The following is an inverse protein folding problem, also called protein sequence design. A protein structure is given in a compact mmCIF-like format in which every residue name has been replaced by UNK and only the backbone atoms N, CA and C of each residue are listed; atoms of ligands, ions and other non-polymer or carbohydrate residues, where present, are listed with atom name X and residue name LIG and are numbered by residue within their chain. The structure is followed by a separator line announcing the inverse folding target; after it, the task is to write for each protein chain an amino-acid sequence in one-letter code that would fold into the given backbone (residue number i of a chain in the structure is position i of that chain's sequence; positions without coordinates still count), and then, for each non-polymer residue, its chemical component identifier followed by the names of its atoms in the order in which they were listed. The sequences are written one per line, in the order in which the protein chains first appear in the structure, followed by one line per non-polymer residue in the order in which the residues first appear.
data_IF_372349178538
#
_entry.id   IF_372349178538
#
_cell.length_a   1.000
_cell.length_b   1.000
_cell.length_c   1.000
_cell.angle_alpha   90.00
_cell.angle_beta   90.00
_cell.angle_gamma   90.00
#
_symmetry.space_group_name_H-M   'P 1'
#
loop_
_entity.id
_entity.type
_entity.pdbx_description
1 polymer ?
#
# COMPACT_ATOMS: atom_id res chain seq x y z
N UNK A 1 -16.55 4.19 -13.78
CA UNK A 1 -16.15 3.28 -12.51
C UNK A 1 -15.45 3.32 -11.98
N UNK A 2 -14.90 3.60 -10.99
CA UNK A 2 -13.89 3.81 -9.82
C UNK A 2 -12.79 2.19 -9.51
N UNK A 3 -12.18 2.05 -9.19
CA UNK A 3 -11.73 0.49 -9.11
C UNK A 3 -10.64 0.72 -8.11
N UNK A 4 -11.06 0.41 -6.82
CA UNK A 4 -10.24 0.97 -5.94
C UNK A 4 -9.89 -0.59 -5.67
N UNK A 5 -8.33 -0.38 -5.54
CA UNK A 5 -7.37 -1.78 -4.97
C UNK A 5 -6.79 -1.65 -3.75
N UNK A 6 -6.99 -2.65 -2.52
CA UNK A 6 -6.40 -2.44 -0.92
C UNK A 6 -5.54 -3.46 -1.25
N UNK A 7 -4.39 -3.02 -0.54
CA UNK A 7 -2.62 -4.22 -1.09
C UNK A 7 -3.39 -5.01 0.42
N UNK A 8 -3.07 -5.98 -0.10
CA UNK A 8 -3.15 -6.70 1.20
C UNK A 8 -1.69 -7.50 1.00
N UNK A 9 -0.71 -6.74 2.50
CA UNK A 9 0.49 -7.27 2.28
C UNK A 9 0.90 -7.86 3.95
N UNK A 10 -0.69 -8.54 4.28
CA UNK A 10 -0.39 -9.27 5.28
C UNK A 10 -0.31 -8.66 6.71
N UNK A 11 -0.74 -7.28 6.86
CA UNK A 11 -0.92 -6.47 8.13
C UNK A 11 -2.22 -5.64 7.94
N UNK A 12 -2.47 -5.81 8.88
CA UNK A 12 -4.05 -4.68 8.89
C UNK A 12 -4.83 -4.88 9.10
N UNK A 13 -6.68 -4.48 9.26
CA UNK A 13 -7.49 -4.51 9.17
C UNK A 13 -8.30 -4.14 7.97
N UNK A 14 -7.56 -5.13 6.88
CA UNK A 14 -8.54 -4.90 5.44
C UNK A 14 -10.25 -4.94 5.40
N UNK A 15 -10.79 -5.88 5.87
CA UNK A 15 -12.38 -5.32 6.16
C UNK A 15 -12.70 -4.22 6.89
N UNK A 16 -12.03 -4.04 7.42
CA UNK A 16 -12.51 -2.33 8.21
C UNK A 16 -12.11 -1.03 7.01
N UNK A 17 -10.79 -1.02 6.43
CA UNK A 17 -10.87 -0.75 5.22
C UNK A 17 -11.34 -0.68 4.26
N UNK A 18 -12.17 -1.30 3.94
CA UNK A 18 -12.69 -1.77 2.55
C UNK A 18 -14.13 -1.71 2.70
N UNK A 19 -14.68 -1.40 4.03
CA UNK A 19 -16.07 -1.44 4.06
C UNK A 19 -16.23 0.26 4.51
N UNK A 20 -15.15 1.30 4.97
CA UNK A 20 -14.96 2.36 4.95
C UNK A 20 -14.52 2.96 3.68
N UNK A 21 -14.34 2.36 2.40
CA UNK A 21 -14.19 2.83 1.31
C UNK A 21 -15.68 2.87 0.65
N UNK A 22 -15.90 1.20 0.69
CA UNK A 22 -17.50 1.40 0.56
C UNK A 22 -18.56 2.13 0.53
N UNK A 23 -18.31 2.52 1.95
CA UNK A 23 -19.32 3.52 2.77
C UNK A 23 -19.13 4.95 2.03
N UNK A 24 -18.08 5.46 1.56
CA UNK A 24 -17.47 6.92 1.02
C UNK A 24 -17.54 6.88 -0.53
N UNK A 25 -17.28 5.38 -1.03
CA UNK A 25 -17.53 4.99 -2.43
C UNK A 25 -18.32 4.18 -3.27
N UNK A 26 -19.97 4.89 -2.29
CA UNK A 26 -20.92 3.43 -2.90
C UNK A 26 -20.97 3.83 -4.42
N UNK A 27 -21.22 2.82 -5.18
CA UNK A 27 -20.87 2.04 -6.62
C UNK A 27 -19.54 2.52 -7.68
N UNK A 28 -18.43 2.45 -6.60
CA UNK A 28 -17.43 1.93 -6.89
C UNK A 28 -17.13 0.48 -6.56
N UNK A 29 -15.93 0.02 -7.34
CA UNK A 29 -15.77 -1.19 -6.71
C UNK A 29 -14.52 -1.25 -6.26
N UNK A 30 -14.16 -1.56 -4.78
CA UNK A 30 -13.68 -2.34 -3.62
C UNK A 30 -12.90 -3.41 -3.83
N UNK A 31 -11.75 -3.50 -3.94
CA UNK A 31 -11.09 -5.33 -3.88
C UNK A 31 -9.85 -4.93 -3.35
N UNK A 32 -9.90 -5.91 -2.16
CA UNK A 32 -8.50 -6.48 -1.50
C UNK A 32 -8.23 -7.36 -2.63
N UNK A 33 -6.38 -6.97 -2.57
CA UNK A 33 -5.65 -8.28 -3.21
C UNK A 33 -4.34 -7.97 -2.84
N UNK A 34 -3.95 -9.44 -3.13
CA UNK A 34 -2.28 -9.46 -3.05
C UNK A 34 -1.81 -9.88 -4.49
N UNK A 35 -2.57 -9.87 -5.26
CA UNK A 35 -1.74 -10.12 -6.82
C UNK A 35 -1.95 -8.96 -7.89
N UNK A 36 -0.09 -9.20 -7.55
CA UNK A 36 0.21 -7.87 -8.71
C UNK A 36 -0.01 -7.77 -10.11
N UNK A 37 -0.70 -8.35 -10.97
CA UNK A 37 -1.27 -8.89 -11.92
C UNK A 37 -3.22 -8.00 -11.76
N UNK A 38 -3.78 -8.04 -11.00
CA UNK A 38 -4.39 -6.93 -10.54
C UNK A 38 -4.36 -5.25 -10.80
N UNK A 39 -3.28 -5.32 -10.38
CA UNK A 39 -3.26 -3.53 -9.99
C UNK A 39 -3.37 -2.92 -11.29
N UNK A 40 -3.56 -3.59 -12.78
CA UNK A 40 -3.63 -3.19 -14.15
C UNK A 40 -5.04 -2.54 -14.54
N UNK A 41 -5.94 -3.14 -13.67
CA UNK A 41 -7.02 -2.38 -13.75
C UNK A 41 -7.70 -1.28 -12.64
N UNK A 42 -6.45 -1.15 -11.42
CA UNK A 42 -6.94 0.12 -10.75
C UNK A 42 -6.83 1.42 -10.91
N UNK A 43 -7.63 2.19 -10.71
CA UNK A 43 -8.21 3.41 -10.76
C UNK A 43 -7.32 4.23 -9.78
N UNK A 44 -7.67 3.24 -8.32
CA UNK A 44 -6.94 3.89 -6.97
C UNK A 44 -6.37 3.27 -6.23
N UNK A 45 -5.45 3.07 -5.78
CA UNK A 45 -4.63 1.89 -4.89
C UNK A 45 -4.64 2.75 -3.13
N UNK A 46 -4.62 1.53 -2.52
CA UNK A 46 -4.70 2.09 -0.77
C UNK A 46 -4.08 1.06 -0.35
N UNK A 47 -2.77 1.47 0.57
CA UNK A 47 -1.62 0.89 0.98
C UNK A 47 -2.37 1.02 2.69
N UNK A 48 -3.07 -0.04 2.70
CA UNK A 48 -3.16 -0.13 4.80
C UNK A 48 -1.86 -0.77 5.30
N UNK A 49 -1.39 -0.35 6.47
CA UNK A 49 -0.38 -1.36 7.00
C UNK A 49 -0.40 -1.06 8.65
N UNK A 50 -0.29 -2.02 9.29
CA UNK A 50 -0.26 -2.08 11.32
C UNK A 50 0.82 -2.37 11.39
N UNK A 51 1.07 -2.45 12.88
CA UNK A 51 2.37 -3.14 13.47
C UNK A 51 3.64 -2.86 12.88
N UNK A 52 4.95 -3.34 12.90
CA UNK A 52 6.40 -2.68 12.59
C UNK A 52 6.73 -2.62 11.25
N UNK A 53 7.46 -1.60 11.02
CA UNK A 53 7.32 -0.85 9.55
C UNK A 53 8.16 -2.17 9.38
N UNK A 54 9.00 -2.88 9.82
CA UNK A 54 9.95 -3.80 8.66
C UNK A 54 9.00 -5.07 8.42
N UNK A 55 7.55 -5.49 9.39
CA UNK A 55 7.28 -6.75 9.03
C UNK A 55 6.33 -6.03 7.69
N UNK A 56 5.73 -5.10 7.78
CA UNK A 56 5.01 -4.56 6.74
C UNK A 56 6.01 -4.40 5.18
N UNK A 57 6.93 -3.75 5.50
CA UNK A 57 7.80 -4.03 4.13
C UNK A 57 7.82 -5.64 3.44
N UNK A 58 8.30 -6.35 5.04
CA UNK A 58 8.76 -8.02 4.27
C UNK A 58 7.49 -8.24 3.71
N UNK A 59 5.90 -8.10 4.20
CA UNK A 59 5.19 -8.16 3.64
C UNK A 59 4.57 -7.91 2.00
N UNK A 60 4.73 -7.32 2.08
CA UNK A 60 4.87 -6.10 0.81
C UNK A 60 6.10 -6.97 -0.21
N UNK A 61 7.29 -7.03 0.24
CA UNK A 61 8.28 -7.61 -0.78
C UNK A 61 8.06 -9.18 -0.85
N UNK A 62 7.16 -9.52 0.00
CA UNK A 62 7.15 -11.39 -0.64
C UNK A 62 5.70 -11.30 -1.49
N UNK A 63 5.12 -10.33 -1.76
CA UNK A 63 4.27 -10.74 -2.94
C UNK A 63 4.50 -9.78 -4.63
N UNK A 64 4.99 -11.21 -4.99
CA UNK A 64 5.60 -11.38 -6.36
C UNK A 64 4.95 -10.38 -6.98
N UNK A 65 5.94 -9.47 -7.66
CA UNK A 65 6.04 -8.11 -8.24
C UNK A 65 5.23 -7.07 -7.79
N UNK A 66 4.75 -6.92 -6.67
CA UNK A 66 3.78 -6.07 -6.36
C UNK A 66 4.49 -4.82 -6.06
N UNK A 67 5.70 -5.02 -6.16
CA UNK A 67 6.74 -3.45 -5.77
C UNK A 67 6.50 -2.75 -6.93
N UNK A 68 7.13 -3.67 -8.36
CA UNK A 68 7.59 -3.16 -9.28
C UNK A 68 6.00 -2.86 -10.28
N UNK A 69 4.85 -3.52 -10.04
CA UNK A 69 3.52 -3.25 -9.75
C UNK A 69 2.74 -1.83 -9.73
N UNK A 70 3.39 -1.63 -8.40
CA UNK A 70 2.57 -0.22 -7.72
C UNK A 70 3.85 0.96 -7.75
N UNK A 71 4.69 0.77 -8.39
CA UNK A 71 5.78 1.54 -9.11
C UNK A 71 5.80 2.33 -10.51
N UNK A 72 4.86 1.36 -11.10
CA UNK A 72 4.49 1.41 -12.64
C UNK A 72 3.49 2.38 -12.66
N UNK A 73 2.04 2.17 -11.95
CA UNK A 73 0.94 2.64 -11.91
C UNK A 73 1.11 3.73 -11.16
N UNK A 74 2.10 3.97 -9.96
CA UNK A 74 1.67 5.20 -9.14
C UNK A 74 2.91 6.04 -9.80
N UNK A 75 4.23 6.06 -9.68
CA UNK A 75 5.33 6.91 -9.83
C UNK A 75 5.34 7.49 -11.68
N UNK A 76 5.25 6.18 -12.37
CA UNK A 76 5.17 6.60 -13.88
C UNK A 76 3.94 7.16 -14.60
N UNK A 77 2.92 5.85 -13.85
CA UNK A 77 1.35 6.03 -14.56
C UNK A 77 1.15 7.42 -13.87
N UNK A 78 0.90 7.69 -12.40
CA UNK A 78 0.70 8.65 -11.85
C UNK A 78 -1.15 8.13 -11.10
N UNK A 79 -1.25 6.95 -10.67
CA UNK A 79 -2.25 6.19 -10.59
C UNK A 79 -2.53 7.06 -8.89
N UNK A 80 -3.52 7.52 -8.45
CA UNK A 80 -3.77 8.02 -6.84
C UNK A 80 -3.54 6.93 -6.16
N UNK A 81 -2.76 7.51 -5.23
CA UNK A 81 -2.09 6.44 -4.50
C UNK A 81 -2.24 6.82 -2.99
N UNK A 82 -3.00 6.11 -1.89
CA UNK A 82 -3.15 6.30 -0.25
C UNK A 82 -2.57 5.31 0.68
N UNK A 83 -1.56 5.34 1.54
CA UNK A 83 -0.96 4.91 2.22
C UNK A 83 -1.32 5.35 3.57
N UNK A 84 -2.08 4.25 4.01
CA UNK A 84 -2.54 4.13 5.77
C UNK A 84 -1.45 4.05 6.69
N UNK A 85 -1.31 4.68 8.14
CA UNK A 85 -0.50 4.42 8.91
C UNK A 85 1.36 4.05 8.39
N UNK A 86 1.09 2.49 8.99
CA UNK A 86 2.48 1.81 8.43
C UNK A 86 2.62 2.20 6.90
N UNK A 87 1.57 2.03 6.10
CA UNK A 87 1.75 1.49 4.96
C UNK A 87 2.03 3.25 4.25
N UNK A 88 1.73 4.21 5.20
CA UNK A 88 2.17 5.65 4.72
C UNK A 88 3.50 5.59 4.64
N UNK A 89 4.50 5.21 6.31
CA UNK A 89 5.27 5.10 6.54
C UNK A 89 6.11 4.42 5.63
N UNK A 90 5.73 3.43 4.75
CA UNK A 90 6.72 2.42 3.94
C UNK A 90 7.22 3.71 2.94
N UNK A 91 6.65 4.44 2.45
CA UNK A 91 7.07 5.41 1.07
C UNK A 91 7.97 6.02 1.18
N UNK A 92 8.33 6.20 2.68
CA UNK A 92 9.75 6.95 2.98
C UNK A 92 11.28 6.10 2.39
N UNK A 93 12.17 6.68 2.46
CA UNK A 93 13.27 5.98 2.71
C UNK A 93 13.92 5.01 3.25
N UNK A 94 13.80 5.24 4.86
CA UNK A 94 13.92 4.31 5.86
C UNK A 94 13.03 4.91 6.38
N UNK A 95 12.96 3.32 8.20
CA UNK A 95 11.77 3.55 9.35
C UNK A 95 13.14 2.83 10.38
N UNK A 96 13.19 3.27 11.49
CA UNK A 96 14.06 3.48 12.65
C UNK A 96 12.91 2.72 13.33
N UNK A 97 12.99 1.48 13.36
CA UNK A 97 11.63 0.65 14.29
C UNK A 97 12.39 -0.34 14.48
N UNK A 98 13.16 -0.80 15.81
CA UNK A 98 13.45 -2.15 15.78
C UNK A 98 14.78 -2.45 14.88
N UNK A 99 15.87 -1.25 14.51
CA UNK A 99 17.11 -1.54 13.89
C UNK A 99 16.48 -0.42 12.58
N UNK A 100 17.22 -0.10 11.67
CA UNK A 100 17.47 0.56 10.49
C UNK A 100 16.57 -0.29 9.39
N UNK A 101 15.37 0.35 8.77
CA UNK A 101 14.85 -1.00 7.65
C UNK A 101 14.76 0.08 6.37
N UNK A 102 14.90 -0.46 5.32
CA UNK A 102 14.53 0.18 3.71
C UNK A 102 13.27 0.12 3.71
N UNK A 103 12.32 1.37 3.24
CA UNK A 103 11.51 1.53 2.70
C UNK A 103 11.09 1.80 0.53
N UNK A 104 10.32 2.07 0.77
CA UNK A 104 10.17 2.38 -0.80
C UNK A 104 10.48 3.24 -1.60
N UNK A 105 11.26 4.54 -0.84
CA UNK A 105 11.59 5.23 -1.19
C UNK A 105 11.35 6.22 -1.89
N UNK A 106 10.20 6.27 -2.26
CA UNK A 106 9.01 7.70 -3.03
C UNK A 106 9.86 8.58 -2.68
N UNK A 107 9.46 8.86 -1.51
CA UNK A 107 9.74 10.57 -0.67
C UNK A 107 10.99 10.36 -0.13
N UNK A 108 11.73 11.59 -0.16
CA UNK A 108 12.76 11.78 0.72
C UNK A 108 12.24 11.67 2.28
N UNK A 109 12.91 11.52 3.29
CA UNK A 109 13.25 11.08 4.25
C UNK A 109 13.07 9.61 5.46
N UNK A 110 13.14 10.34 6.36
CA UNK A 110 13.39 8.38 7.23
C UNK A 110 12.13 8.68 8.50
N UNK A 111 11.29 7.82 9.05
CA UNK A 111 10.57 7.78 10.21
C UNK A 111 10.88 6.89 11.60
N UNK A 112 11.31 8.20 12.12
CA UNK A 112 12.05 8.16 13.46
C UNK A 112 10.54 7.72 14.29
N UNK A 113 11.49 7.09 15.49
CA UNK A 113 10.38 6.71 16.78
C UNK A 113 9.87 7.70 17.41
#
# INVERSE_FOLDING_TARGET
MKRILVIDCGAGNLHSVKKALQHVAPGDEVRVTAEAAELQDATHIVLPGVGAFADCMAGLTALRGMRAALEAKVLDGSTPFLGICVGMQMLFERGHEFGIHDGLGWFRGEVMP
#
